data_IF_686201154262
#
_entry.id   IF_686201154262
#
_cell.length_a   1.000
_cell.length_b   1.000
_cell.length_c   1.000
_cell.angle_alpha   90.00
_cell.angle_beta   90.00
_cell.angle_gamma   90.00
#
_symmetry.space_group_name_H-M   'P 1'
#
loop_
_entity.id
_entity.type
_entity.pdbx_description
1 polymer ?
#
# COMPACT_ATOMS: atom_id res chain seq x y z
N UNK A 1 -51.94 -7.63 2.86
CA UNK A 1 -51.71 -6.80 1.81
C UNK A 1 -50.33 -7.19 1.46
N UNK A 2 -50.20 -7.88 0.26
CA UNK A 2 -49.25 -8.72 -0.56
C UNK A 2 -48.82 -7.18 -1.20
N UNK A 3 -47.35 -6.62 -0.87
CA UNK A 3 -46.52 -5.93 -1.38
C UNK A 3 -46.33 -6.11 -2.62
N UNK A 4 -44.74 -6.04 -3.29
CA UNK A 4 -43.82 -6.37 -4.62
C UNK A 4 -42.99 -7.52 -4.38
N UNK A 5 -43.61 -8.21 -2.90
CA UNK A 5 -42.68 -9.13 -2.81
C UNK A 5 -42.42 -10.38 -3.78
N UNK A 6 -41.46 -10.74 -4.35
CA UNK A 6 -41.52 -11.90 -5.45
C UNK A 6 -41.37 -11.00 -6.67
N UNK A 7 -41.84 -9.41 -6.63
CA UNK A 7 -41.25 -9.10 -8.18
C UNK A 7 -40.23 -8.09 -8.25
N UNK A 8 -39.14 -8.11 -8.97
CA UNK A 8 -37.78 -7.33 -8.70
C UNK A 8 -37.35 -6.62 -10.09
N UNK A 9 -37.46 -5.18 -9.92
CA UNK A 9 -36.75 -4.95 -11.25
C UNK A 9 -37.21 -4.87 -12.10
N UNK A 10 -37.20 -5.09 -13.72
CA UNK A 10 -37.66 -5.52 -14.75
C UNK A 10 -38.87 -6.36 -15.06
N UNK A 11 -39.04 -7.06 -13.94
CA UNK A 11 -40.40 -8.04 -13.91
C UNK A 11 -41.85 -7.05 -13.64
N UNK A 12 -41.51 -6.00 -12.74
CA UNK A 12 -42.50 -4.75 -12.30
C UNK A 12 -43.08 -4.13 -13.57
N UNK A 13 -42.27 -3.72 -14.35
CA UNK A 13 -43.11 -3.13 -15.93
C UNK A 13 -43.58 -4.28 -16.22
N UNK A 14 -43.36 -4.94 -16.70
CA UNK A 14 -44.53 -6.24 -17.53
C UNK A 14 -45.21 -6.56 -16.61
N UNK A 15 -45.06 -6.68 -15.09
CA UNK A 15 -46.46 -7.02 -14.66
C UNK A 15 -47.68 -5.57 -14.50
N UNK A 16 -47.01 -4.16 -14.61
CA UNK A 16 -47.78 -3.37 -14.52
C UNK A 16 -48.38 -3.52 -16.16
N UNK A 17 -47.98 -3.91 -17.37
CA UNK A 17 -48.74 -3.80 -18.48
C UNK A 17 -49.97 -5.35 -18.89
N UNK A 18 -49.40 -5.90 -18.13
CA UNK A 18 -49.88 -7.23 -18.14
C UNK A 18 -51.51 -6.63 -17.30
N UNK A 19 -51.38 -5.82 -15.99
CA UNK A 19 -52.45 -5.71 -15.56
C UNK A 19 -53.41 -4.34 -16.32
N UNK A 20 -53.08 -3.92 -17.21
CA UNK A 20 -53.10 -2.76 -17.71
C UNK A 20 -54.24 -3.34 -18.97
N UNK A 21 -53.81 -4.26 -19.64
CA UNK A 21 -54.23 -5.08 -20.39
C UNK A 21 -55.58 -6.03 -20.25
N UNK A 22 -54.89 -6.55 -18.92
CA UNK A 22 -56.20 -7.09 -18.21
C UNK A 22 -57.62 -6.62 -17.45
N UNK A 23 -57.18 -5.31 -17.33
CA UNK A 23 -58.41 -4.32 -16.71
C UNK A 23 -59.30 -3.90 -18.25
N UNK A 24 -58.55 -3.58 -19.18
CA UNK A 24 -58.97 -3.02 -20.91
C UNK A 24 -59.95 -4.33 -21.40
N UNK A 25 -58.99 -5.48 -20.96
CA UNK A 25 -59.90 -6.93 -21.86
C UNK A 25 -59.20 -8.30 -20.90
N UNK A 26 -59.78 -8.27 -19.67
CA UNK A 26 -59.74 -9.88 -19.26
C UNK A 26 -59.39 -11.01 -20.39
N UNK A 27 -60.21 -11.11 -21.66
CA UNK A 27 -59.51 -12.31 -22.23
C UNK A 27 -58.19 -12.39 -22.62
N UNK A 28 -57.38 -10.96 -22.50
CA UNK A 28 -56.32 -10.86 -22.89
C UNK A 28 -54.82 -11.24 -22.13
N UNK A 29 -55.53 -11.58 -21.27
CA UNK A 29 -54.22 -12.50 -20.51
C UNK A 29 -54.70 -14.23 -20.19
N UNK A 30 -53.31 -14.75 -20.22
CA UNK A 30 -53.82 -16.27 -19.75
C UNK A 30 -54.33 -16.56 -18.51
N UNK A 31 -54.87 -17.72 -18.58
CA UNK A 31 -56.25 -17.51 -17.26
C UNK A 31 -55.12 -18.06 -15.97
N UNK A 32 -54.41 -18.45 -15.61
CA UNK A 32 -53.04 -18.08 -14.46
C UNK A 32 -52.82 -16.30 -14.09
N UNK A 33 -52.48 -15.45 -14.89
CA UNK A 33 -52.66 -14.16 -15.16
C UNK A 33 -54.03 -13.31 -14.37
N UNK A 34 -54.99 -14.15 -15.30
CA UNK A 34 -55.86 -13.35 -14.92
C UNK A 34 -56.84 -13.69 -13.38
N UNK A 35 -56.54 -15.20 -12.84
CA UNK A 35 -56.86 -15.48 -11.50
C UNK A 35 -55.69 -14.70 -10.54
N UNK A 36 -54.60 -14.82 -11.08
CA UNK A 36 -53.98 -13.56 -10.16
C UNK A 36 -54.57 -12.13 -10.14
N UNK A 37 -54.64 -11.60 -10.97
CA UNK A 37 -55.39 -9.95 -11.16
C UNK A 37 -56.64 -10.04 -10.59
N UNK A 38 -57.39 -11.15 -10.38
CA UNK A 38 -58.84 -11.18 -9.86
C UNK A 38 -58.74 -11.12 -8.03
N UNK A 39 -57.40 -11.48 -7.50
CA UNK A 39 -56.99 -11.33 -6.21
C UNK A 39 -55.98 -10.58 -5.98
N UNK A 40 -55.36 -9.97 -6.53
CA UNK A 40 -54.35 -9.05 -6.44
C UNK A 40 -54.12 -7.87 -7.24
N UNK A 41 -54.10 -6.63 -6.37
CA UNK A 41 -54.37 -5.97 -7.44
C UNK A 41 -52.37 -4.85 -7.71
N UNK A 42 -51.70 -4.79 -8.47
CA UNK A 42 -50.43 -4.66 -8.72
C UNK A 42 -50.41 -2.90 -7.65
N UNK A 43 -49.92 -2.73 -6.67
CA UNK A 43 -49.54 -0.92 -6.31
C UNK A 43 -49.45 -0.71 -7.23
N UNK A 44 -50.34 0.70 -7.22
CA UNK A 44 -50.12 1.63 -7.64
C UNK A 44 -48.33 2.62 -7.97
N UNK A 45 -48.35 2.98 -9.31
CA UNK A 45 -46.89 3.96 -9.29
C UNK A 45 -46.58 4.92 -8.02
N UNK A 46 -47.80 5.18 -7.14
CA UNK A 46 -48.02 6.55 -6.71
C UNK A 46 -48.01 5.59 -4.96
N UNK A 47 -48.35 4.24 -5.16
CA UNK A 47 -48.35 3.42 -3.94
C UNK A 47 -47.16 3.45 -3.35
N UNK A 48 -46.31 3.31 -4.09
CA UNK A 48 -44.98 3.10 -3.83
C UNK A 48 -44.20 4.50 -3.57
N UNK A 49 -44.61 4.74 -2.43
CA UNK A 49 -43.57 5.80 -1.90
C UNK A 49 -41.84 5.16 -2.41
N UNK A 50 -41.07 5.74 -3.37
CA UNK A 50 -39.72 5.59 -3.53
C UNK A 50 -39.75 6.17 -2.10
N UNK A 51 -38.72 5.73 -1.62
CA UNK A 51 -37.83 6.41 -0.58
C UNK A 51 -37.07 7.72 -0.97
N UNK A 52 -38.37 8.77 -0.38
CA UNK A 52 -38.07 10.62 -0.40
C UNK A 52 -37.05 10.40 -0.90
N UNK A 53 -35.90 10.58 -2.26
CA UNK A 53 -35.03 10.75 -3.01
C UNK A 53 -35.81 12.34 -3.29
N UNK A 54 -35.30 12.88 -1.74
CA UNK A 54 -36.27 14.29 -1.71
C UNK A 54 -34.79 14.91 -2.67
N UNK A 55 -35.37 15.67 -3.71
CA UNK A 55 -34.49 16.93 -4.81
C UNK A 55 -33.18 16.48 -4.60
N UNK A 56 -32.19 15.33 -4.60
CA UNK A 56 -30.71 15.57 -5.12
C UNK A 56 -31.05 14.71 -6.68
N UNK A 57 -30.67 16.49 -7.55
CA UNK A 57 -30.62 15.92 -9.03
C UNK A 57 -29.79 14.25 -8.97
N UNK A 58 -29.95 13.83 -10.05
CA UNK A 58 -29.42 13.05 -10.07
C UNK A 58 -27.43 13.22 -10.86
N UNK A 59 -27.65 14.59 -11.29
CA UNK A 59 -26.28 14.97 -11.62
C UNK A 59 -25.41 15.29 -10.41
N UNK A 60 -26.32 15.94 -9.45
CA UNK A 60 -25.92 16.12 -7.79
C UNK A 60 -25.07 14.44 -7.52
N UNK A 61 -26.02 13.83 -7.48
CA UNK A 61 -25.71 12.66 -6.82
C UNK A 61 -24.19 11.96 -7.58
N UNK A 62 -24.06 12.35 -9.00
CA UNK A 62 -22.82 11.56 -9.93
C UNK A 62 -21.95 12.23 -9.54
N UNK A 63 -22.40 13.29 -9.50
CA UNK A 63 -21.07 14.45 -8.94
C UNK A 63 -20.40 14.48 -7.72
N UNK A 64 -20.91 13.80 -6.61
CA UNK A 64 -20.39 13.36 -5.67
C UNK A 64 -19.76 11.94 -5.31
N UNK A 65 -20.30 11.06 -6.28
CA UNK A 65 -19.61 10.05 -6.48
C UNK A 65 -17.86 9.92 -6.85
N UNK A 66 -18.08 11.00 -8.27
CA UNK A 66 -17.67 11.40 -8.91
C UNK A 66 -15.73 12.20 -7.88
N UNK A 67 -16.65 12.75 -6.92
CA UNK A 67 -15.55 13.57 -5.83
C UNK A 67 -14.87 12.56 -5.08
N UNK A 68 -15.60 11.27 -4.31
CA UNK A 68 -15.09 10.64 -3.58
C UNK A 68 -14.43 9.61 -4.72
N UNK A 69 -14.61 9.29 -5.61
CA UNK A 69 -13.88 8.87 -6.65
C UNK A 69 -12.12 9.34 -6.86
N UNK A 70 -12.39 10.56 -6.98
CA UNK A 70 -11.47 11.41 -7.08
C UNK A 70 -10.30 11.36 -5.83
N UNK A 71 -11.12 11.49 -4.82
CA UNK A 71 -10.53 11.60 -3.45
C UNK A 71 -9.47 10.10 -3.46
N UNK A 72 -10.16 8.95 -3.50
CA UNK A 72 -9.30 7.58 -3.75
C UNK A 72 -8.16 7.69 -4.55
N UNK A 73 -8.21 8.55 -5.72
CA UNK A 73 -7.57 8.38 -6.73
C UNK A 73 -6.28 9.37 -6.64
N UNK A 74 -6.67 10.26 -5.93
CA UNK A 74 -5.28 11.39 -6.19
C UNK A 74 -5.16 12.32 -4.57
N UNK A 75 -5.95 11.80 -3.47
CA UNK A 75 -5.94 12.03 -2.50
C UNK A 75 -4.38 12.35 -1.66
N UNK A 76 -3.56 11.75 -2.10
CA UNK A 76 -2.26 11.33 -1.86
C UNK A 76 -1.45 12.82 -2.07
N UNK A 77 -2.01 13.39 -3.49
CA UNK A 77 -1.33 14.99 -3.84
C UNK A 77 -1.58 16.09 -2.78
N UNK A 78 -2.64 15.51 -1.96
CA UNK A 78 -3.69 16.67 -0.91
C UNK A 78 -2.67 15.65 0.64
N UNK A 79 -1.92 15.02 0.50
CA UNK A 79 -0.72 14.21 1.83
C UNK A 79 -0.35 15.10 2.13
N UNK A 80 0.09 15.60 4.05
CA UNK A 80 1.14 15.82 4.75
C UNK A 80 1.89 15.07 4.61
N UNK A 81 3.11 14.75 3.44
CA UNK A 81 4.15 13.80 3.41
C UNK A 81 5.45 14.31 3.93
N UNK A 82 5.69 15.49 3.83
CA UNK A 82 7.21 16.21 4.24
C UNK A 82 6.75 16.33 5.86
N UNK A 83 8.00 15.50 6.32
CA UNK A 83 7.92 15.95 7.68
C UNK A 83 8.57 17.12 8.06
N UNK A 84 8.96 18.43 7.02
CA UNK A 84 9.78 19.34 7.08
C UNK A 84 8.48 20.31 6.90
N UNK A 85 7.27 19.87 6.50
CA UNK A 85 6.11 20.71 6.68
C UNK A 85 5.72 21.69 5.12
N UNK A 86 6.44 21.06 4.02
CA UNK A 86 6.34 22.04 2.59
C UNK A 86 4.50 21.49 2.38
N UNK A 87 4.39 22.52 1.65
CA UNK A 87 2.50 22.19 2.06
C UNK A 87 2.81 20.58 0.54
N UNK A 88 1.52 20.21 0.18
CA UNK A 88 0.65 19.09 -0.66
C UNK A 88 0.59 19.98 -1.91
N UNK A 89 1.01 19.48 -2.79
CA UNK A 89 0.79 19.95 -4.52
C UNK A 89 -0.62 20.25 -4.08
N UNK A 90 -1.84 19.26 -3.67
CA UNK A 90 -3.30 19.03 -3.86
C UNK A 90 -3.69 19.08 -5.55
N UNK A 91 -5.28 18.70 -5.22
CA UNK A 91 -5.88 18.63 -6.96
C UNK A 91 -7.01 19.00 -6.81
N UNK A 92 -7.18 20.22 -7.87
CA UNK A 92 -8.88 20.57 -7.96
C UNK A 92 -9.95 19.82 -7.68
N UNK A 93 -9.82 18.49 -8.25
CA UNK A 93 -10.79 17.51 -8.07
C UNK A 93 -10.92 16.94 -6.57
N UNK A 94 -10.42 17.37 -5.64
CA UNK A 94 -10.62 17.13 -4.35
C UNK A 94 -11.61 17.97 -3.63
N UNK A 95 -11.62 18.77 -4.56
CA UNK A 95 -12.98 19.96 -3.79
C UNK A 95 -14.53 19.62 -4.75
N UNK A 96 -15.66 20.15 -3.70
CA UNK A 96 -16.62 19.90 -3.95
C UNK A 96 -17.29 20.82 -5.29
N UNK A 97 -16.95 22.04 -5.09
CA UNK A 97 -17.09 23.06 -6.16
C UNK A 97 -16.31 22.86 -7.24
N UNK A 98 -15.29 22.29 -7.71
CA UNK A 98 -14.95 21.66 -8.76
C UNK A 98 -16.41 20.60 -9.98
N UNK A 99 -16.95 20.12 -8.83
CA UNK A 99 -18.20 19.40 -9.27
C UNK A 99 -19.29 20.30 -9.32
N UNK A 100 -19.48 21.39 -9.41
CA UNK A 100 -20.36 22.29 -8.65
C UNK A 100 -21.34 21.85 -7.88
N UNK A 101 -20.56 21.45 -6.54
CA UNK A 101 -21.33 20.73 -5.22
C UNK A 101 -21.45 21.40 -4.02
N UNK A 102 -22.19 22.11 -3.29
CA UNK A 102 -22.48 22.59 -2.86
C UNK A 102 -22.36 21.58 -1.38
N UNK A 103 -22.00 22.46 -0.08
CA UNK A 103 -21.76 21.24 1.46
C UNK A 103 -23.44 21.42 1.95
N UNK A 104 -24.60 21.48 1.43
CA UNK A 104 -25.78 21.11 1.58
C UNK A 104 -26.14 20.14 0.34
N UNK A 105 -25.64 20.09 -0.67
CA UNK A 105 -25.58 18.77 -1.66
C UNK A 105 -25.59 17.69 -0.91
N UNK A 106 -24.19 17.68 -0.46
CA UNK A 106 -23.36 16.82 0.32
C UNK A 106 -24.02 15.90 1.53
N UNK A 107 -24.88 16.94 2.16
CA UNK A 107 -25.57 16.45 3.35
C UNK A 107 -26.84 15.76 2.77
N UNK A 108 -27.42 16.26 1.29
CA UNK A 108 -28.66 15.06 0.99
C UNK A 108 -28.48 14.27 0.40
N UNK A 109 -27.07 13.95 -0.03
CA UNK A 109 -27.12 12.48 -1.38
C UNK A 109 -26.75 11.42 0.17
N UNK A 110 -27.36 10.25 0.04
CA UNK A 110 -26.90 9.25 1.09
C UNK A 110 -25.75 8.96 0.96
N UNK A 111 -24.72 8.46 1.58
CA UNK A 111 -23.52 7.64 1.44
C UNK A 111 -23.47 6.46 0.76
N UNK A 112 -24.58 5.43 1.25
CA UNK A 112 -24.81 4.82 0.46
C UNK A 112 -24.47 4.54 -0.81
N UNK A 113 -24.65 5.70 -1.59
CA UNK A 113 -24.12 5.88 -2.92
C UNK A 113 -22.92 5.32 -3.37
N UNK A 114 -21.47 4.94 -2.31
CA UNK A 114 -20.71 5.00 -2.55
C UNK A 114 -20.23 3.19 -1.73
N UNK A 115 -19.65 2.24 -2.75
CA UNK A 115 -19.37 1.47 -1.32
C UNK A 115 -17.96 1.52 -1.17
N UNK A 116 -17.82 1.46 0.28
CA UNK A 116 -17.21 1.95 1.64
C UNK A 116 -17.11 0.99 2.47
N UNK A 117 -15.92 0.43 3.41
CA UNK A 117 -16.66 0.14 4.70
C UNK A 117 -16.80 1.14 5.76
N UNK A 118 -16.33 2.38 4.83
CA UNK A 118 -16.71 3.75 5.99
C UNK A 118 -18.13 3.79 5.30
N UNK A 119 -18.99 3.64 4.59
CA UNK A 119 -20.32 4.19 4.87
C UNK A 119 -21.31 3.31 5.64
N UNK A 120 -20.62 2.56 6.19
CA UNK A 120 -21.56 2.18 7.33
C UNK A 120 -22.03 3.00 8.96
N UNK A 121 -20.58 3.49 8.78
CA UNK A 121 -20.30 5.00 9.60
C UNK A 121 -20.59 6.36 9.16
N UNK A 122 -21.16 6.42 8.02
CA UNK A 122 -21.77 7.78 7.31
C UNK A 122 -23.13 7.45 7.03
N UNK A 123 -23.72 8.98 8.18
CA UNK A 123 -25.17 9.12 7.17
C UNK A 123 -25.13 9.98 6.11
N UNK A 124 -24.07 10.80 5.24
CA UNK A 124 -24.49 11.44 4.36
C UNK A 124 -22.88 11.34 3.72
N UNK A 125 -23.16 11.62 2.19
CA UNK A 125 -21.77 12.23 1.44
C UNK A 125 -20.88 12.86 1.88
N UNK A 126 -21.30 14.48 2.90
CA UNK A 126 -20.39 14.70 3.79
C UNK A 126 -19.75 14.30 4.68
N UNK A 127 -19.83 13.62 5.49
CA UNK A 127 -19.45 12.47 6.25
C UNK A 127 -18.24 11.46 5.71
N UNK A 128 -18.97 10.68 4.68
CA UNK A 128 -18.19 10.28 3.70
C UNK A 128 -17.09 10.48 3.33
N UNK A 129 -17.16 11.69 2.47
CA UNK A 129 -15.72 12.46 2.27
C UNK A 129 -14.70 13.05 3.14
N UNK A 130 -15.19 13.81 4.64
CA UNK A 130 -14.25 13.81 5.78
C UNK A 130 -13.86 12.28 5.95
N UNK A 131 -14.24 11.69 5.81
CA UNK A 131 -13.79 9.93 6.72
C UNK A 131 -12.67 9.49 5.48
N UNK A 132 -13.27 9.58 4.03
CA UNK A 132 -12.20 10.19 3.29
C UNK A 132 -10.94 10.58 2.87
N UNK A 133 -11.11 11.66 3.34
CA UNK A 133 -10.07 13.25 3.11
C UNK A 133 -9.16 12.26 4.33
N UNK A 134 -9.82 11.84 5.78
CA UNK A 134 -8.77 11.46 6.66
C UNK A 134 -8.20 10.11 6.02
N UNK A 135 -8.76 9.27 5.50
CA UNK A 135 -8.23 8.41 4.80
C UNK A 135 -6.66 8.51 4.14
N UNK A 136 -7.26 9.16 3.01
CA UNK A 136 -6.12 9.51 1.97
C UNK A 136 -5.44 10.68 1.59
N UNK A 137 -6.09 11.92 2.14
CA UNK A 137 -5.38 13.11 2.16
C UNK A 137 -4.86 13.94 3.37
N UNK A 138 -4.12 12.83 4.67
CA UNK A 138 -3.51 12.64 5.59
C UNK A 138 -2.30 12.65 5.98
N UNK A 139 -1.43 12.04 7.04
CA UNK A 139 -0.08 11.63 6.62
C UNK A 139 0.32 10.74 5.71
N UNK A 140 -0.23 9.66 5.43
CA UNK A 140 0.05 8.83 4.50
C UNK A 140 -0.73 8.87 2.97
N UNK A 141 0.30 8.66 2.41
CA UNK A 141 -0.49 8.37 0.67
C UNK A 141 -0.43 7.25 0.25
N UNK A 142 -2.03 7.49 -0.44
CA UNK A 142 -2.23 5.90 -1.26
C UNK A 142 -1.99 6.30 -2.67
N UNK A 143 -1.40 5.33 -3.48
CA UNK A 143 -1.06 5.46 -4.91
C UNK A 143 -1.38 4.15 -5.61
N UNK A 144 -2.77 3.31 -5.33
CA UNK A 144 -2.79 2.37 -5.94
C UNK A 144 -3.83 2.19 -7.27
N UNK A 145 -4.10 3.34 -7.66
CA UNK A 145 -5.06 3.54 -8.92
C UNK A 145 -4.93 2.66 -9.91
N UNK A 146 -3.37 3.05 -10.62
CA UNK A 146 -2.56 2.09 -11.30
C UNK A 146 -2.70 0.30 -11.40
N UNK A 147 -2.79 -0.10 -10.25
CA UNK A 147 -3.03 -1.61 -9.85
C UNK A 147 -4.07 -1.94 -10.97
N UNK A 148 -3.71 -2.85 -11.94
CA UNK A 148 -4.46 -3.34 -13.13
C UNK A 148 -5.44 -4.69 -12.73
N UNK A 149 -4.90 -5.39 -11.96
CA UNK A 149 -6.18 -6.43 -11.37
C UNK A 149 -6.66 -6.01 -10.27
N UNK A 150 -8.07 -6.25 -10.37
CA UNK A 150 -9.20 -6.24 -9.77
C UNK A 150 -9.00 -6.04 -8.81
N UNK A 151 -9.51 -7.21 -7.51
CA UNK A 151 -9.47 -8.15 -6.68
C UNK A 151 -8.11 -7.54 -5.96
N UNK A 152 -6.56 -7.58 -6.17
CA UNK A 152 -5.77 -6.65 -5.76
C UNK A 152 -5.84 -5.16 -5.66
N UNK A 153 -6.24 -4.61 -6.40
CA UNK A 153 -6.68 -2.90 -6.33
C UNK A 153 -7.92 -2.56 -5.18
N UNK A 154 -8.89 -4.01 -4.93
CA UNK A 154 -10.07 -3.70 -4.03
C UNK A 154 -9.76 -4.27 -2.80
N UNK A 155 -8.86 -5.15 -2.69
CA UNK A 155 -8.33 -5.45 -1.22
C UNK A 155 -7.35 -4.65 -0.60
N UNK A 156 -7.03 -3.42 -1.40
CA UNK A 156 -6.35 -2.24 -1.01
C UNK A 156 -7.14 -1.43 -0.72
N UNK A 157 -7.35 -1.18 -1.58
CA UNK A 157 -8.69 -0.07 -1.31
C UNK A 157 -9.78 -0.44 0.48
N UNK A 158 -10.13 -1.81 0.50
CA UNK A 158 -10.67 -2.15 1.53
C UNK A 158 -9.66 -1.86 2.79
N UNK A 159 -8.28 -2.35 2.88
CA UNK A 159 -7.50 -2.12 3.92
C UNK A 159 -7.06 -0.79 3.95
N UNK A 160 -7.09 0.13 2.95
CA UNK A 160 -6.78 1.45 3.42
C UNK A 160 -8.32 2.21 3.99
N UNK A 161 -9.33 1.84 3.88
CA UNK A 161 -10.56 1.99 4.38
C UNK A 161 -11.02 1.84 5.64
N UNK A 162 -10.61 0.51 5.78
CA UNK A 162 -11.24 -0.17 7.17
C UNK A 162 -9.64 -0.12 7.87
N UNK A 163 -8.77 0.67 7.98
CA UNK A 163 -7.80 0.77 8.63
C UNK A 163 -7.25 -0.19 9.32
N UNK A 164 -6.75 -1.53 8.74
CA UNK A 164 -6.59 -3.20 9.34
C UNK A 164 -5.12 -2.44 9.71
N UNK A 165 -4.42 -1.31 8.81
CA UNK A 165 -2.67 -1.12 9.15
C UNK A 165 -2.51 -0.28 9.88
N UNK A 166 -3.78 0.54 10.31
CA UNK A 166 -3.37 1.87 11.29
C UNK A 166 -2.30 1.73 12.54
N UNK A 167 -3.20 1.06 13.29
CA UNK A 167 -2.78 0.78 14.51
C UNK A 167 -2.40 -0.54 15.01
N UNK A 168 -1.22 -0.81 14.91
CA UNK A 168 -0.75 -1.73 15.38
C UNK A 168 -1.87 -2.85 16.47
N UNK A 169 -1.84 -4.11 17.19
CA UNK A 169 -2.29 -4.73 18.05
C UNK A 169 -1.66 -4.81 18.83
N UNK A 170 -0.85 -4.51 19.23
CA UNK A 170 0.87 -4.86 19.49
C UNK A 170 1.76 -3.11 19.26
N UNK A 171 0.76 -2.14 20.42
CA UNK A 171 1.97 -1.15 19.80
C UNK A 171 3.29 -1.02 20.00
N UNK A 172 4.16 -0.44 19.18
CA UNK A 172 5.77 0.11 19.42
C UNK A 172 6.07 0.33 20.48
N UNK A 173 7.02 -0.54 21.35
CA UNK A 173 7.16 0.36 22.74
C UNK A 173 8.39 1.21 22.38
N UNK A 174 8.05 3.00 22.77
CA UNK A 174 8.94 4.40 22.58
C UNK A 174 9.76 4.41 23.17
N UNK A 175 10.51 3.96 24.01
CA UNK A 175 11.50 2.93 24.81
C UNK A 175 12.53 2.61 24.29
N UNK A 176 12.59 1.48 23.50
CA UNK A 176 12.72 0.31 22.65
C UNK A 176 13.37 1.41 21.05
N UNK A 177 12.31 1.85 21.02
CA UNK A 177 12.47 2.77 19.74
C UNK A 177 13.47 3.73 19.98
N UNK A 178 13.13 4.75 20.69
CA UNK A 178 14.41 5.85 21.07
C UNK A 178 15.66 5.01 21.19
N UNK A 179 16.02 4.22 21.82
CA UNK A 179 17.28 3.58 22.44
C UNK A 179 17.40 2.89 20.98
N UNK A 180 16.78 2.13 20.20
CA UNK A 180 17.29 2.20 18.62
C UNK A 180 17.90 2.80 17.44
N UNK A 181 17.06 4.03 17.59
CA UNK A 181 17.21 5.46 17.15
C UNK A 181 18.70 6.29 17.60
N UNK A 182 18.99 6.40 18.64
CA UNK A 182 19.62 6.74 19.61
C UNK A 182 21.13 5.75 19.14
N UNK A 183 20.95 4.52 18.75
CA UNK A 183 22.41 3.91 17.64
C UNK A 183 22.47 4.26 16.81
N UNK A 184 21.34 4.11 15.81
CA UNK A 184 21.52 4.76 14.57
C UNK A 184 22.61 6.21 14.19
N UNK A 185 21.36 6.98 14.81
CA UNK A 185 22.44 8.60 15.41
C UNK A 185 23.95 8.53 15.69
N UNK A 186 24.48 7.68 17.06
CA UNK A 186 25.17 7.71 17.37
C UNK A 186 26.60 7.25 16.91
N UNK A 187 26.18 6.51 15.89
CA UNK A 187 26.82 5.99 14.79
C UNK A 187 27.10 6.69 13.76
N UNK A 188 26.27 7.13 13.09
CA UNK A 188 26.95 8.18 12.11
C UNK A 188 27.12 9.55 12.42
N UNK A 189 27.05 9.95 13.74
CA UNK A 189 27.77 11.13 14.44
C UNK A 189 29.40 10.45 14.60
N UNK A 190 29.72 9.22 15.07
CA UNK A 190 30.80 8.80 15.44
C UNK A 190 31.21 8.75 14.02
N UNK A 191 30.99 8.19 13.04
CA UNK A 191 31.59 7.80 11.78
C UNK A 191 31.99 10.17 10.97
N UNK A 192 31.17 10.29 11.42
CA UNK A 192 31.20 12.06 11.28
C UNK A 192 32.48 12.83 11.61
N UNK A 193 32.75 12.35 13.31
CA UNK A 193 34.04 12.80 13.74
C UNK A 193 35.07 11.99 14.00
N UNK A 194 34.91 11.20 13.22
CA UNK A 194 36.06 10.36 13.06
C UNK A 194 36.80 9.96 12.19
N UNK A 195 36.07 10.33 11.03
CA UNK A 195 36.89 10.13 9.53
C UNK A 195 36.07 11.62 8.61
N UNK A 196 36.32 12.90 9.34
CA UNK A 196 36.30 14.08 8.43
C UNK A 196 36.47 13.94 6.74
N UNK A 197 36.12 14.63 6.12
CA UNK A 197 36.05 14.48 4.78
C UNK A 197 35.68 13.31 4.00
N UNK A 198 35.71 11.84 4.31
CA UNK A 198 35.44 11.30 4.06
C UNK A 198 33.93 11.44 3.70
N UNK A 199 33.61 10.57 1.80
CA UNK A 199 32.70 10.26 1.89
C UNK A 199 31.60 8.97 2.72
N UNK A 200 29.89 9.15 3.14
CA UNK A 200 29.84 8.65 4.17
C UNK A 200 28.11 8.12 3.54
N UNK A 201 28.00 8.39 2.71
CA UNK A 201 26.21 8.55 2.66
C UNK A 201 25.62 8.23 3.85
N UNK A 202 25.19 9.16 4.41
CA UNK A 202 24.66 9.81 5.94
C UNK A 202 23.16 9.26 5.48
N UNK A 203 22.12 8.21 6.62
CA UNK A 203 20.95 7.92 6.58
C UNK A 203 20.34 9.04 7.73
N UNK A 204 20.92 10.02 7.90
CA UNK A 204 20.00 11.29 8.70
C UNK A 204 18.94 11.53 7.92
N UNK A 205 17.50 11.62 8.67
CA UNK A 205 16.55 12.14 8.43
C UNK A 205 16.23 11.02 7.75
N UNK A 206 16.40 9.86 7.49
CA UNK A 206 15.43 8.20 7.35
C UNK A 206 16.52 7.34 8.41
N UNK A 207 16.30 7.69 9.65
CA UNK A 207 16.82 7.14 10.64
C UNK A 207 16.09 6.13 10.97
N UNK A 208 14.55 6.05 10.49
CA UNK A 208 13.36 4.91 10.99
C UNK A 208 13.76 3.57 10.55
N UNK A 209 14.23 3.93 9.01
CA UNK A 209 15.03 2.65 7.87
C UNK A 209 14.76 1.56 8.93
N UNK A 210 15.86 1.90 9.85
CA UNK A 210 16.30 0.76 10.97
C UNK A 210 15.25 -0.28 11.82
N UNK A 211 14.73 0.64 12.21
CA UNK A 211 13.72 0.09 12.95
C UNK A 211 12.50 -0.59 12.04
N UNK A 212 12.18 0.02 11.23
CA UNK A 212 11.56 -0.87 10.15
C UNK A 212 11.68 -2.10 9.54
N UNK A 213 13.08 -2.31 9.05
CA UNK A 213 13.73 -3.28 8.54
C UNK A 213 13.73 -4.69 9.87
N UNK A 214 13.99 -3.65 11.25
CA UNK A 214 13.89 -4.67 12.53
C UNK A 214 12.48 -5.33 12.34
N UNK A 215 11.48 -4.61 12.33
CA UNK A 215 10.11 -5.02 12.34
C UNK A 215 9.69 -6.05 11.11
N UNK A 216 9.98 -5.74 9.81
CA UNK A 216 9.49 -6.64 8.92
C UNK A 216 10.41 -7.82 8.81
N UNK A 217 11.76 -7.89 9.27
CA UNK A 217 12.59 -9.07 9.48
C UNK A 217 11.95 -9.92 10.89
N UNK A 218 11.53 -9.71 11.53
CA UNK A 218 10.50 -10.42 13.17
C UNK A 218 9.38 -10.35 12.34
N UNK A 219 8.66 -10.04 11.72
CA UNK A 219 6.82 -10.40 10.91
C UNK A 219 7.47 -11.37 9.91
N UNK A 220 8.39 -11.43 8.81
CA UNK A 220 8.66 -12.49 8.14
C UNK A 220 9.58 -13.40 8.58
N UNK A 221 10.44 -13.84 9.72
CA UNK A 221 10.39 -15.39 10.91
C UNK A 221 9.39 -15.78 11.21
N UNK A 222 8.29 -14.39 11.35
CA UNK A 222 7.25 -15.27 12.17
C UNK A 222 6.38 -16.32 11.06
N UNK A 223 6.34 -14.77 9.95
CA UNK A 223 5.64 -15.97 9.18
C UNK A 223 5.66 -17.22 8.27
N UNK A 224 7.39 -17.76 8.94
CA UNK A 224 8.09 -18.53 8.12
C UNK A 224 8.84 -18.47 7.29
N UNK A 225 8.77 -17.20 6.98
CA UNK A 225 10.16 -16.84 5.66
C UNK A 225 11.50 -17.30 6.08
N UNK A 226 11.96 -18.03 5.02
CA UNK A 226 13.67 -18.54 5.06
C UNK A 226 14.77 -17.62 4.61
N UNK A 227 14.25 -16.71 3.72
CA UNK A 227 15.26 -15.89 3.27
C UNK A 227 15.04 -14.73 3.04
N UNK A 228 15.90 -13.63 3.46
CA UNK A 228 15.36 -11.70 3.19
C UNK A 228 16.93 -11.60 2.62
N UNK A 229 16.44 -11.05 1.22
CA UNK A 229 17.14 -10.41 0.10
C UNK A 229 17.09 -9.03 0.29
N UNK A 230 18.17 -8.30 0.77
CA UNK A 230 17.81 -6.24 0.43
C UNK A 230 18.93 -6.09 -0.59
N UNK A 231 18.44 -5.45 -1.53
CA UNK A 231 19.44 -4.36 -2.38
C UNK A 231 19.07 -2.62 -1.93
N UNK A 232 20.14 -2.11 -2.25
CA UNK A 232 19.84 -0.78 -1.93
C UNK A 232 21.47 -0.18 -2.34
N UNK A 233 20.75 0.92 -2.55
CA UNK A 233 21.71 2.27 -2.80
C UNK A 233 22.68 2.45 -1.41
N UNK A 234 24.16 3.78 -1.63
CA UNK A 234 24.60 4.14 -0.37
C UNK A 234 24.27 4.46 0.44
N UNK A 235 22.98 5.23 0.29
CA UNK A 235 22.68 5.83 1.82
C UNK A 235 22.49 4.77 2.54
N UNK A 236 22.87 5.25 3.55
CA UNK A 236 22.37 4.34 5.31
C UNK A 236 22.47 2.66 5.02
N UNK A 237 23.78 2.68 4.07
CA UNK A 237 24.14 0.97 4.14
C UNK A 237 24.90 0.94 4.91
N UNK A 238 25.73 1.69 5.62
CA UNK A 238 26.70 1.71 6.35
C UNK A 238 26.14 1.03 7.73
N UNK A 239 24.82 1.59 7.81
CA UNK A 239 24.07 1.44 8.95
C UNK A 239 23.12 0.07 8.44
N UNK A 240 22.76 0.30 7.88
CA UNK A 240 21.91 -1.63 7.73
C UNK A 240 22.77 -2.50 7.65
N UNK A 241 24.41 -2.01 7.37
CA UNK A 241 25.16 -3.06 7.40
C UNK A 241 25.55 -3.53 8.83
N UNK A 242 25.72 -2.81 9.96
CA UNK A 242 25.84 -2.37 11.05
C UNK A 242 24.74 -2.96 11.97
N UNK A 243 23.34 -2.42 12.15
CA UNK A 243 22.47 -2.82 12.97
C UNK A 243 21.75 -4.04 12.72
N UNK A 244 21.41 -3.96 10.96
CA UNK A 244 20.34 -5.19 10.63
C UNK A 244 21.41 -6.48 9.96
N UNK A 245 22.54 -6.10 9.08
CA UNK A 245 23.26 -7.32 9.53
C UNK A 245 24.03 -7.91 10.17
N UNK A 246 24.03 -7.11 11.54
CA UNK A 246 25.59 -7.24 12.24
C UNK A 246 26.69 -7.17 11.83
N UNK A 247 27.38 -6.89 10.84
CA UNK A 247 28.66 -6.63 10.24
C UNK A 247 29.17 -5.71 11.71
N UNK A 248 30.32 -6.24 12.11
CA UNK A 248 31.19 -5.60 13.39
C UNK A 248 31.45 -4.55 12.77
N UNK A 249 31.26 -3.81 14.43
CA UNK A 249 32.09 -2.40 13.58
C UNK A 249 33.62 -2.01 13.14
N UNK A 250 34.76 -2.72 13.84
CA UNK A 250 35.83 -3.35 13.40
C UNK A 250 36.13 -2.93 12.14
N UNK A 251 35.45 -4.17 11.32
CA UNK A 251 35.63 -4.31 9.77
C UNK A 251 35.05 -2.75 8.78
N UNK A 252 33.90 -2.63 9.25
CA UNK A 252 33.92 -1.28 8.87
C UNK A 252 34.48 -0.18 9.54
N UNK A 253 34.88 0.22 10.08
CA UNK A 253 35.77 1.10 10.53
C UNK A 253 37.06 0.73 9.71
N UNK A 254 37.72 0.01 9.75
CA UNK A 254 38.95 -0.43 8.71
C UNK A 254 38.62 -0.20 7.78
N UNK A 255 37.66 0.16 7.06
CA UNK A 255 37.13 0.36 5.62
C UNK A 255 37.77 1.48 5.22
N UNK A 256 38.03 2.48 6.21
CA UNK A 256 37.95 4.14 6.36
C UNK A 256 38.99 4.19 6.47
N UNK A 257 40.10 3.33 6.83
CA UNK A 257 41.70 3.75 6.73
C UNK A 257 41.84 3.58 5.06
N UNK A 258 43.16 4.53 5.11
CA UNK A 258 43.81 4.52 4.03
C UNK A 258 44.78 3.10 3.78
N UNK A 259 44.14 2.60 2.25
CA UNK A 259 45.23 1.43 2.35
C UNK A 259 46.80 1.73 2.33
N UNK A 260 47.48 3.19 2.14
CA UNK A 260 48.16 3.57 1.78
C UNK A 260 49.04 3.26 3.28
N UNK A 261 48.68 3.42 4.62
CA UNK A 261 49.23 3.07 5.59
C UNK A 261 49.47 1.87 6.11
N UNK A 262 48.69 1.00 5.91
CA UNK A 262 48.90 -0.63 5.99
C UNK A 262 50.14 -1.50 5.42
N UNK A 263 51.26 -1.29 5.30
CA UNK A 263 52.14 -2.29 4.60
C UNK A 263 52.11 -3.90 4.56
N UNK A 264 50.92 -4.43 5.28
CA UNK A 264 51.14 -5.86 5.75
C UNK A 264 49.59 -6.20 4.67
N UNK A 265 48.70 -5.49 4.05
CA UNK A 265 47.75 -6.01 3.59
C UNK A 265 48.70 -6.51 1.72
N UNK A 266 47.75 -8.06 1.76
CA UNK A 266 47.91 -8.23 0.29
C UNK A 266 47.17 -7.22 -0.59
N UNK A 267 48.00 -7.59 -1.94
CA UNK A 267 47.71 -6.13 -2.74
C UNK A 267 46.03 -6.73 -3.27
N UNK A 268 45.99 -7.73 -3.61
CA UNK A 268 44.26 -8.86 -4.01
C UNK A 268 43.53 -8.32 -3.23
N UNK A 269 43.45 -7.44 -1.92
CA UNK A 269 42.47 -7.39 -0.93
C UNK A 269 42.67 -5.82 -0.92
N UNK A 270 43.45 -4.63 -1.12
CA UNK A 270 43.48 -3.50 -1.30
C UNK A 270 42.18 -2.29 -1.83
N UNK A 271 41.03 -2.79 -1.01
CA UNK A 271 40.13 -1.73 -1.62
C UNK A 271 39.77 -0.40 -1.19
N UNK A 272 40.53 0.33 -1.83
CA UNK A 272 40.23 1.73 -1.21
C UNK A 272 39.06 2.68 -1.90
N UNK A 273 38.65 3.62 -1.15
CA UNK A 273 37.71 4.36 -1.89
C UNK A 273 36.27 4.11 -1.24
N UNK A 274 35.28 3.98 -2.58
CA UNK A 274 33.58 3.81 -2.57
C UNK A 274 33.66 2.97 -2.14
N UNK A 275 34.93 1.68 -2.32
CA UNK A 275 34.39 0.05 -1.80
C UNK A 275 33.62 -0.16 -1.30
N UNK A 276 33.89 0.54 0.15
CA UNK A 276 32.68 0.19 1.53
C UNK A 276 31.52 0.02 1.30
N UNK A 277 30.69 1.07 0.04
CA UNK A 277 29.47 0.86 -0.31
C UNK A 277 29.30 -0.14 -1.05
N UNK A 278 29.83 -0.90 -1.79
CA UNK A 278 29.77 -1.63 -2.57
C UNK A 278 29.42 -3.17 -1.94
N UNK A 279 29.84 -3.42 -0.70
CA UNK A 279 30.32 -4.62 -0.33
C UNK A 279 29.20 -5.15 0.27
N UNK A 280 29.14 -6.50 -0.21
CA UNK A 280 27.55 -7.54 0.79
C UNK A 280 27.95 -7.91 2.09
N UNK A 281 26.94 -8.17 2.46
CA UNK A 281 26.63 -8.79 3.79
C UNK A 281 25.85 -10.24 4.06
N UNK A 282 26.26 -10.44 5.38
CA UNK A 282 25.07 -11.67 5.40
C UNK A 282 24.91 -11.88 6.64
N UNK A 283 23.50 -12.15 7.37
CA UNK A 283 23.44 -12.72 8.55
C UNK A 283 22.42 -13.99 8.68
N UNK A 284 22.74 -14.39 9.28
CA UNK A 284 21.97 -15.74 10.28
C UNK A 284 21.41 -16.15 11.45
N UNK A 285 20.15 -15.94 11.37
CA UNK A 285 19.40 -16.18 12.31
C UNK A 285 18.91 -17.63 12.77
N UNK A 286 19.50 -18.15 14.12
CA UNK A 286 19.32 -19.39 14.59
C UNK A 286 18.65 -19.53 15.39
N UNK A 287 18.03 -20.72 16.02
CA UNK A 287 17.25 -20.71 17.03
C UNK A 287 18.04 -22.50 17.70
N UNK A 288 18.50 -22.53 18.26
CA UNK A 288 19.54 -23.61 18.81
C UNK A 288 19.99 -23.77 17.33
N UNK A 289 20.34 -24.64 17.04
CA UNK A 289 20.98 -25.63 15.69
C UNK A 289 20.19 -25.56 14.60
N UNK A 290 19.12 -24.54 14.87
CA UNK A 290 18.17 -24.81 13.16
C UNK A 290 18.43 -23.80 13.00
N UNK A 291 18.75 -23.22 11.46
CA UNK A 291 18.77 -22.26 10.58
C UNK A 291 17.21 -21.92 10.55
N UNK A 292 16.59 -20.44 11.29
CA UNK A 292 15.52 -19.96 11.17
C UNK A 292 15.46 -19.29 9.97
N UNK A 293 16.23 -18.13 9.64
CA UNK A 293 16.18 -17.36 8.73
C UNK A 293 17.44 -16.76 8.44
N UNK A 294 17.68 -16.82 6.85
CA UNK A 294 18.89 -15.99 5.85
C UNK A 294 18.69 -14.70 5.36
N UNK A 295 19.68 -13.88 5.90
CA UNK A 295 19.45 -11.98 5.46
C UNK A 295 20.40 -11.89 4.41
N UNK A 296 20.73 -11.75 3.75
CA UNK A 296 21.58 -11.27 2.49
C UNK A 296 21.41 -9.89 2.10
N UNK A 297 22.77 -9.14 1.79
CA UNK A 297 22.76 -8.02 1.06
C UNK A 297 23.89 -8.32 0.01
N UNK A 298 23.60 -8.80 -1.21
CA UNK A 298 24.66 -8.77 -2.41
C UNK A 298 25.61 -7.50 -2.47
N UNK A 299 26.62 -7.65 -2.85
CA UNK A 299 27.40 -6.88 -2.98
C UNK A 299 26.41 -5.90 -4.53
N UNK A 300 26.95 -4.69 -4.61
CA UNK A 300 26.34 -3.95 -5.49
C UNK A 300 27.31 -2.47 -6.73
N UNK A 301 27.03 -2.40 -7.63
CA UNK A 301 28.12 -1.37 -8.50
C UNK A 301 27.26 -0.06 -7.96
N UNK A 302 28.39 0.79 -8.40
CA UNK A 302 27.69 1.98 -7.88
C UNK A 302 26.71 3.08 -8.63
N UNK A 303 25.76 2.21 -10.01
CA UNK A 303 24.92 1.99 -10.69
C UNK A 303 23.45 2.09 -9.75
N UNK A 304 23.10 2.97 -9.40
CA UNK A 304 22.19 2.83 -8.44
C UNK A 304 20.79 2.25 -9.65
N UNK A 305 19.88 1.22 -8.90
CA UNK A 305 18.93 0.56 -8.97
C UNK A 305 19.34 -1.03 -9.97
N UNK A 306 20.96 -1.12 -10.23
CA UNK A 306 21.06 -2.26 -11.04
C UNK A 306 20.94 -3.40 -9.85
N UNK A 307 21.21 -3.56 -8.76
CA UNK A 307 21.41 -4.33 -7.89
C UNK A 307 19.62 -5.00 -7.93
N UNK A 308 18.33 -4.27 -8.23
CA UNK A 308 17.10 -4.92 -7.96
C UNK A 308 17.18 -5.89 -8.62
N UNK A 309 17.04 -5.92 -9.92
CA UNK A 309 16.58 -7.36 -10.73
C UNK A 309 17.32 -8.51 -10.16
N UNK A 310 18.89 -7.94 -9.95
CA UNK A 310 19.81 -8.85 -9.01
C UNK A 310 19.09 -9.78 -7.94
N UNK A 311 18.33 -8.86 -6.69
CA UNK A 311 18.02 -9.59 -5.63
C UNK A 311 16.51 -10.28 -5.98
N UNK A 312 16.10 -9.28 -6.76
CA UNK A 312 14.80 -10.25 -7.10
C UNK A 312 14.83 -11.71 -7.47
N UNK A 313 15.96 -11.73 -8.41
CA UNK A 313 16.67 -13.09 -9.29
C UNK A 313 16.87 -13.72 -8.37
N UNK A 314 18.40 -13.86 -7.56
CA UNK A 314 18.12 -14.24 -5.64
C UNK A 314 16.72 -14.47 -5.28
N UNK A 315 16.26 -13.94 -4.80
CA UNK A 315 14.90 -14.26 -4.09
C UNK A 315 14.19 -15.11 -4.82
N UNK A 316 13.80 -14.88 -6.03
CA UNK A 316 13.53 -16.00 -6.81
C UNK A 316 13.99 -17.33 -6.93
N UNK A 317 15.25 -17.27 -6.54
CA UNK A 317 16.13 -18.56 -6.82
C UNK A 317 16.34 -19.68 -4.94
N UNK A 318 15.80 -18.61 -4.12
CA UNK A 318 15.55 -19.12 -2.73
C UNK A 318 14.27 -19.38 -2.42
N UNK A 319 13.41 -18.71 -3.36
CA UNK A 319 12.01 -19.81 -2.96
C UNK A 319 11.65 -20.42 -4.13
N UNK A 320 13.16 -21.31 -4.93
CA UNK A 320 12.83 -22.05 -5.66
C UNK A 320 12.68 -24.08 -5.64
N UNK A 321 12.46 -24.56 -5.52
CA UNK A 321 12.14 -25.66 -4.90
C UNK A 321 12.91 -26.86 -5.54
N UNK A 322 13.84 -27.72 -5.48
CA UNK A 322 14.89 -28.16 -6.56
C UNK A 322 14.75 -29.59 -5.75
N UNK A 323 14.46 -29.95 -5.07
CA UNK A 323 14.61 -31.16 -4.26
C UNK A 323 13.79 -32.49 -4.70
N UNK A 324 13.02 -32.18 -5.61
CA UNK A 324 12.40 -33.17 -6.76
C UNK A 324 13.11 -33.40 -8.15
N UNK A 325 12.97 -34.47 -9.00
CA UNK A 325 13.47 -34.87 -10.24
C UNK A 325 12.17 -33.60 -10.92
N UNK A 326 12.47 -32.75 -11.80
CA UNK A 326 11.15 -32.51 -13.06
C UNK A 326 11.32 -30.77 -12.90
N UNK A 327 10.47 -29.99 -13.27
CA UNK A 327 10.29 -28.65 -13.46
C UNK A 327 10.32 -27.97 -12.20
N UNK A 328 11.47 -26.97 -11.81
CA UNK A 328 11.63 -26.45 -10.37
C UNK A 328 9.95 -26.23 -9.98
N UNK A 329 9.66 -25.65 -8.63
CA UNK A 329 8.63 -25.38 -8.17
C UNK A 329 8.87 -23.81 -7.16
N UNK A 330 8.80 -22.68 -7.43
CA UNK A 330 8.46 -21.67 -6.94
C UNK A 330 7.37 -21.63 -6.00
N UNK A 331 7.90 -21.31 -4.62
CA UNK A 331 7.06 -20.80 -3.43
C UNK A 331 7.46 -19.51 -3.17
N UNK A 332 6.32 -18.49 -3.33
CA UNK A 332 6.59 -17.30 -2.89
C UNK A 332 6.27 -17.02 -1.39
N UNK A 333 6.31 -18.08 -0.25
CA UNK A 333 5.98 -17.91 1.16
C UNK A 333 7.46 -18.35 1.94
N UNK A 334 8.42 -18.37 0.48
CA UNK A 334 9.98 -18.65 1.85
C UNK A 334 10.78 -17.94 1.38
N UNK A 335 10.92 -16.65 0.59
CA UNK A 335 11.48 -15.58 0.08
C UNK A 335 10.78 -13.95 0.24
N UNK A 336 11.74 -12.98 0.54
CA UNK A 336 11.53 -11.83 0.52
C UNK A 336 12.51 -11.00 0.05
N UNK A 337 12.09 -10.18 -1.20
CA UNK A 337 13.04 -9.26 -1.70
C UNK A 337 12.70 -7.84 -1.27
N UNK A 338 13.72 -7.00 -0.37
CA UNK A 338 13.31 -5.49 0.42
C UNK A 338 14.52 -4.86 -0.71
N UNK A 339 13.24 -4.42 -1.84
CA UNK A 339 14.63 -2.89 -2.26
C UNK A 339 14.21 -1.68 -1.89
N UNK A 340 15.37 -1.07 -1.50
CA UNK A 340 15.30 0.50 -0.86
C UNK A 340 16.16 1.25 -1.93
N UNK A 341 15.18 1.75 -2.48
CA UNK A 341 15.13 2.71 -2.84
C UNK A 341 15.46 4.60 -2.69
N UNK A 342 15.85 5.05 -3.61
CA UNK A 342 16.42 6.34 -3.71
C UNK A 342 15.28 7.33 -4.53
N UNK A 343 14.31 8.68 -3.66
CA UNK A 343 13.61 9.17 -4.45
C UNK A 343 13.76 9.41 -5.90
N UNK A 344 14.91 10.33 -6.23
CA UNK A 344 15.05 10.43 -7.45
C UNK A 344 15.69 9.45 -8.13
N UNK A 345 15.76 8.51 -8.02
CA UNK A 345 16.33 7.44 -8.71
C UNK A 345 15.54 6.24 -9.19
N UNK A 346 14.16 6.59 -8.34
CA UNK A 346 13.02 4.89 -8.28
C UNK A 346 12.64 5.79 -9.98
N UNK A 347 11.99 6.65 -10.30
CA UNK A 347 11.16 6.73 -11.99
C UNK A 347 12.28 7.04 -12.83
N UNK A 348 13.42 6.87 -12.62
CA UNK A 348 14.33 7.14 -13.66
C UNK A 348 15.32 6.20 -14.65
N UNK A 349 15.72 5.06 -13.89
CA UNK A 349 16.19 4.19 -13.77
C UNK A 349 16.18 2.71 -14.81
N UNK A 350 16.85 2.15 -15.28
CA UNK A 350 16.50 1.21 -16.64
C UNK A 350 15.88 0.01 -15.68
N UNK A 351 15.47 -0.31 -14.38
CA UNK A 351 15.17 -1.30 -14.01
C UNK A 351 13.45 -1.55 -13.55
N UNK A 352 13.21 -0.64 -13.72
CA UNK A 352 11.87 -0.56 -13.77
C UNK A 352 11.49 -0.26 -15.62
N UNK A 353 9.85 -1.66 -15.98
CA UNK A 353 9.69 -1.31 -17.56
C UNK A 353 9.11 0.19 -17.49
N UNK A 354 9.64 0.78 -18.81
CA UNK A 354 8.45 2.02 -19.48
C UNK A 354 7.61 1.41 -19.66
N UNK A 355 6.45 2.05 -19.17
CA UNK A 355 5.23 2.00 -19.98
C UNK A 355 4.53 2.90 -20.40
#
# INVERSE_FOLDING_TARGET
MAGWEGFSGINRGYVLELYERFRNDPASVDAATRDLFERWTPPSSEDVAEPAVSEVSARAAVAAVNLAQSIRRYGHLAAQLDPLGSKPIGDPTLHPEHYGLTEDDLRRIPATLVTSPLTAQSANMQELVAAFRRVYCSTTGYDYAHVFVPEERQWLRTAAEDGRFREPADPINPAALLERLTQVEVFERFLHRSFPGKTRFSIEGLDTLVPILDEVIGEAGEAGIRSILIGMAHRGRLNVMAHVLGKPYEQILAEFKDPLSSRNFREDMAWSGDVKYHAGAHRAIENGAELRLEISMPPNPSHLEAIDPIVEGMARAAGTLTDRPGAPKFDPTRSVPILIHGDAAFPGRASWPRR
#
